data_IF_308375160325
#
_entry.id   IF_308375160325
#
_cell.length_a   1.000
_cell.length_b   1.000
_cell.length_c   1.000
_cell.angle_alpha   90.00
_cell.angle_beta   90.00
_cell.angle_gamma   90.00
#
_symmetry.space_group_name_H-M   'P 1'
#
loop_
_entity.id
_entity.type
_entity.pdbx_description
1 polymer ?
#
# COMPACT_ATOMS: atom_id res chain seq x y z
N UNK A 1 33.52 44.81 14.51
CA UNK A 1 33.17 43.76 15.07
C UNK A 1 31.64 43.85 15.03
N UNK A 2 30.72 43.32 13.35
CA UNK A 2 29.75 43.26 13.69
C UNK A 2 29.35 42.11 14.32
N UNK A 3 28.30 42.64 15.52
CA UNK A 3 27.19 41.81 16.40
C UNK A 3 26.52 41.40 15.28
N UNK A 4 26.31 40.19 14.25
CA UNK A 4 24.75 40.00 13.66
C UNK A 4 23.82 39.35 14.27
N UNK A 5 23.08 40.29 14.75
CA UNK A 5 21.58 39.99 15.41
C UNK A 5 21.04 39.33 14.44
N UNK A 6 21.00 37.88 15.13
CA UNK A 6 20.36 36.79 14.10
C UNK A 6 19.63 35.90 14.88
N UNK A 7 18.84 36.41 16.16
CA UNK A 7 18.12 35.37 16.49
C UNK A 7 16.93 36.08 17.07
N UNK A 8 15.76 35.21 17.09
CA UNK A 8 14.29 35.51 17.62
C UNK A 8 13.34 35.36 16.12
N UNK A 9 13.17 34.93 15.45
CA UNK A 9 12.07 34.71 13.97
C UNK A 9 11.80 33.33 13.90
N UNK A 10 10.56 32.92 13.93
CA UNK A 10 9.79 31.90 13.76
C UNK A 10 9.25 31.97 12.59
N UNK A 11 9.29 31.12 11.75
CA UNK A 11 8.96 31.29 10.07
C UNK A 11 9.13 29.67 9.64
N UNK A 12 8.69 29.46 8.89
CA UNK A 12 8.95 28.27 7.65
C UNK A 12 10.03 28.66 6.73
N UNK A 13 10.98 27.35 7.06
CA UNK A 13 11.93 27.59 6.34
C UNK A 13 11.99 26.62 4.60
N UNK A 14 11.35 25.60 4.82
CA UNK A 14 10.83 25.08 3.30
C UNK A 14 9.98 23.85 3.71
N UNK A 15 8.94 23.57 2.62
CA UNK A 15 8.42 22.87 2.34
C UNK A 15 9.35 21.72 1.52
N UNK A 16 9.46 20.18 2.01
CA UNK A 16 10.77 19.66 1.20
C UNK A 16 10.51 18.87 0.66
N UNK A 17 11.72 18.02 -0.11
CA UNK A 17 10.94 17.29 -1.45
C UNK A 17 11.83 15.99 -1.61
N UNK A 18 11.74 15.20 -1.85
CA UNK A 18 12.61 13.84 -2.50
C UNK A 18 11.77 13.72 -4.13
N UNK A 19 12.69 13.41 -5.02
CA UNK A 19 12.94 13.18 -5.93
C UNK A 19 13.21 14.21 -7.47
N UNK A 20 14.16 14.14 -8.27
CA UNK A 20 14.90 14.59 -9.61
C UNK A 20 14.15 15.52 -10.20
N UNK A 21 15.35 16.78 -10.45
CA UNK A 21 14.79 17.74 -10.95
C UNK A 21 14.54 17.60 -13.17
N UNK A 22 13.71 18.36 -13.20
CA UNK A 22 13.32 18.49 -15.02
C UNK A 22 13.01 20.12 -14.66
N UNK A 23 14.39 20.79 -14.86
CA UNK A 23 13.73 22.46 -14.68
C UNK A 23 13.17 22.80 -16.19
N UNK A 24 11.65 23.00 -16.14
CA UNK A 24 10.85 23.66 -16.86
C UNK A 24 10.74 24.84 -16.80
N UNK A 25 11.36 26.25 -17.14
CA UNK A 25 10.57 27.83 -16.49
C UNK A 25 9.54 27.96 -17.31
N UNK A 26 8.77 27.94 -17.01
CA UNK A 26 7.26 28.69 -17.11
C UNK A 26 7.01 30.35 -16.68
N UNK A 27 7.14 31.28 -17.23
CA UNK A 27 7.08 32.50 -16.80
C UNK A 27 5.55 32.67 -17.31
N UNK A 28 4.50 33.36 -16.07
CA UNK A 28 3.38 33.83 -16.19
C UNK A 28 3.28 34.97 -15.40
N UNK A 29 3.45 36.13 -15.60
CA UNK A 29 2.93 37.22 -15.34
C UNK A 29 1.26 37.49 -14.33
N UNK A 30 1.27 37.30 -13.78
CA UNK A 30 0.05 37.41 -12.98
C UNK A 30 0.11 38.48 -11.57
N UNK A 31 -0.83 39.82 -11.50
CA UNK A 31 -0.63 40.83 -10.98
C UNK A 31 -0.73 40.67 -9.67
N UNK A 32 -0.26 41.53 -8.99
CA UNK A 32 0.08 41.54 -7.23
C UNK A 32 -1.43 42.24 -6.34
N UNK A 33 -2.19 41.15 -6.26
CA UNK A 33 -3.05 41.39 -4.74
C UNK A 33 -2.04 41.00 -3.54
N UNK A 34 -1.96 42.34 -2.49
CA UNK A 34 -0.71 41.53 -1.31
C UNK A 34 -1.46 40.50 -0.74
N UNK A 35 -1.13 39.55 -0.96
CA UNK A 35 -1.24 38.59 -0.26
C UNK A 35 -0.66 38.48 1.42
N UNK A 36 -1.81 37.79 1.95
CA UNK A 36 -1.68 37.66 3.74
C UNK A 36 -1.03 37.07 3.68
N UNK A 37 -0.26 36.22 3.04
CA UNK A 37 0.67 34.62 2.85
C UNK A 37 1.96 34.82 2.42
N UNK A 38 2.81 34.20 3.13
CA UNK A 38 4.09 33.66 2.84
C UNK A 38 4.02 32.61 1.60
N UNK A 39 3.92 32.55 0.51
CA UNK A 39 3.68 32.31 -1.08
C UNK A 39 5.05 31.14 -1.15
N UNK A 40 4.80 30.13 -1.79
CA UNK A 40 6.13 28.80 -1.74
C UNK A 40 5.90 28.52 -3.01
N UNK A 41 6.85 28.09 -3.94
CA UNK A 41 6.67 27.68 -5.89
C UNK A 41 5.47 26.55 -5.28
N UNK A 42 4.58 26.98 -6.49
CA UNK A 42 3.87 26.07 -7.05
C UNK A 42 4.74 24.40 -7.22
N UNK A 43 3.99 23.40 -6.74
CA UNK A 43 4.55 21.99 -7.01
C UNK A 43 3.41 21.63 -8.37
N UNK A 44 4.10 20.94 -9.11
CA UNK A 44 3.62 20.10 -9.84
C UNK A 44 3.79 18.38 -10.26
N UNK A 45 3.10 17.49 -11.06
CA UNK A 45 3.31 16.31 -11.27
C UNK A 45 3.37 15.23 -9.96
N UNK A 46 3.01 15.77 -8.77
CA UNK A 46 2.77 15.14 -7.52
C UNK A 46 2.22 13.77 -7.26
N UNK A 47 2.88 13.27 -6.61
CA UNK A 47 1.72 11.78 -6.32
C UNK A 47 0.85 11.75 -5.57
N UNK A 48 -0.66 10.59 -5.87
CA UNK A 48 -1.74 10.82 -5.12
C UNK A 48 -1.70 10.61 -4.18
N UNK A 49 -0.92 9.97 -3.30
CA UNK A 49 0.06 9.80 -1.59
C UNK A 49 0.77 10.67 -1.03
N UNK A 50 1.42 11.16 -1.90
CA UNK A 50 2.19 12.25 -0.88
C UNK A 50 2.08 13.07 -0.02
N UNK A 51 3.10 12.73 1.09
CA UNK A 51 3.13 13.42 2.22
C UNK A 51 3.82 14.60 2.28
N UNK A 52 3.61 15.93 2.61
CA UNK A 52 4.41 17.17 2.73
C UNK A 52 4.90 16.94 4.26
N UNK A 53 6.04 17.49 3.71
CA UNK A 53 6.69 18.08 5.28
C UNK A 53 7.05 19.44 5.42
N UNK A 54 6.48 20.43 6.13
CA UNK A 54 6.68 21.46 6.43
C UNK A 54 7.72 21.58 7.29
N UNK A 55 9.08 22.46 7.17
CA UNK A 55 10.03 22.63 7.95
C UNK A 55 9.69 24.21 9.11
N UNK A 56 10.05 24.22 10.03
CA UNK A 56 10.15 25.85 10.73
C UNK A 56 11.46 26.01 10.97
N UNK A 57 11.33 27.10 11.36
CA UNK A 57 13.03 27.42 11.77
C UNK A 57 13.26 27.70 13.09
N UNK A 58 12.37 26.40 14.22
CA UNK A 58 12.60 26.18 15.23
C UNK A 58 11.34 24.90 15.82
N UNK A 59 11.67 24.77 16.46
CA UNK A 59 11.13 23.28 17.22
C UNK A 59 9.34 23.90 17.30
N UNK A 60 8.36 23.41 17.19
CA UNK A 60 6.85 23.36 16.67
C UNK A 60 6.09 22.96 18.10
N UNK A 61 5.49 23.63 18.99
CA UNK A 61 4.60 23.17 19.87
C UNK A 61 3.38 22.28 19.27
N UNK A 62 3.37 21.30 19.90
CA UNK A 62 2.40 20.10 19.20
C UNK A 62 1.08 20.50 19.57
N UNK A 63 0.96 21.45 20.39
CA UNK A 63 -0.46 22.08 20.64
C UNK A 63 -0.99 23.53 19.53
N UNK A 64 0.18 23.73 18.64
CA UNK A 64 -0.51 24.40 17.85
C UNK A 64 -0.69 23.56 16.96
N UNK A 65 -0.59 22.66 16.33
CA UNK A 65 -0.82 21.49 15.30
C UNK A 65 -2.22 21.03 14.93
N UNK A 66 -3.22 21.72 14.26
CA UNK A 66 -4.21 21.17 14.23
C UNK A 66 -4.94 21.47 12.96
N UNK A 67 -6.00 20.56 12.28
CA UNK A 67 -6.73 21.03 11.27
C UNK A 67 -7.46 22.48 10.66
N UNK A 68 -7.72 23.37 11.91
CA UNK A 68 -7.86 24.68 11.75
C UNK A 68 -6.16 25.61 11.21
N UNK A 69 -5.30 25.40 11.67
CA UNK A 69 -4.04 26.05 11.89
C UNK A 69 -2.81 25.63 10.32
N UNK A 70 -3.74 23.99 10.10
CA UNK A 70 -2.91 23.40 8.82
C UNK A 70 -4.05 22.79 8.19
N UNK A 71 -4.09 23.08 6.98
CA UNK A 71 -4.91 22.57 5.90
C UNK A 71 -4.67 22.15 4.06
N UNK A 72 -5.06 21.11 3.88
CA UNK A 72 -4.61 21.38 2.63
C UNK A 72 -6.50 21.34 2.04
N UNK A 73 -6.67 22.25 1.56
CA UNK A 73 -7.77 22.21 0.36
C UNK A 73 -7.48 22.25 -1.04
N UNK A 74 -8.88 21.15 -1.36
CA UNK A 74 -8.87 21.94 -2.80
C UNK A 74 -9.49 23.37 -3.75
N UNK A 75 -10.20 23.12 -4.73
CA UNK A 75 -9.73 24.30 -5.72
C UNK A 75 -11.55 24.81 -5.29
N UNK A 76 -12.01 24.47 -4.84
CA UNK A 76 -13.46 24.53 -4.78
C UNK A 76 -13.39 25.29 -2.82
N UNK A 77 -11.88 25.15 -2.07
CA UNK A 77 -11.70 25.38 -1.13
C UNK A 77 -12.27 24.56 -0.02
N UNK A 78 -12.68 23.48 -0.42
CA UNK A 78 -13.30 22.78 1.09
C UNK A 78 -11.71 22.00 1.27
N UNK A 79 -12.17 21.68 2.39
CA UNK A 79 -10.68 21.50 3.32
C UNK A 79 -10.74 19.42 3.09
N UNK A 80 -9.52 18.59 3.02
CA UNK A 80 -9.35 17.76 3.05
C UNK A 80 -9.18 17.01 4.55
N UNK A 81 -9.09 15.65 4.61
CA UNK A 81 -9.04 15.14 6.21
C UNK A 81 -7.55 15.06 5.94
N UNK A 82 -7.08 15.50 7.07
CA UNK A 82 -5.66 15.18 6.92
C UNK A 82 -4.86 14.59 8.56
N UNK A 83 -3.94 13.62 8.92
CA UNK A 83 -3.21 13.16 9.50
C UNK A 83 -1.94 13.91 9.67
N UNK A 84 -1.79 14.60 10.73
CA UNK A 84 -0.58 16.15 11.09
C UNK A 84 -0.35 15.16 12.09
N UNK A 85 1.35 15.22 12.29
CA UNK A 85 2.49 14.57 12.83
C UNK A 85 3.35 15.65 12.94
N UNK A 86 4.39 15.95 14.26
CA UNK A 86 5.09 16.38 14.18
C UNK A 86 6.56 15.58 14.85
N UNK A 87 7.73 16.24 14.00
CA UNK A 87 9.11 15.74 14.67
C UNK A 87 9.79 17.01 14.95
N UNK A 88 10.21 17.44 16.26
CA UNK A 88 11.01 18.89 16.44
C UNK A 88 11.01 20.03 15.64
N UNK A 89 11.19 20.58 14.68
CA UNK A 89 10.85 21.43 13.68
C UNK A 89 10.16 21.08 12.42
N UNK A 90 9.40 19.88 12.23
CA UNK A 90 8.82 19.53 11.25
C UNK A 90 7.62 19.28 11.20
N UNK A 91 7.01 19.79 10.72
CA UNK A 91 5.42 18.98 10.67
C UNK A 91 4.70 18.35 9.16
N UNK A 92 4.82 17.04 9.54
CA UNK A 92 4.16 15.96 8.38
C UNK A 92 2.46 16.28 8.47
N UNK A 93 2.12 16.70 6.88
CA UNK A 93 0.63 16.50 6.51
C UNK A 93 0.34 15.40 5.60
N UNK A 94 -0.84 14.12 6.29
CA UNK A 94 -0.65 13.31 5.35
C UNK A 94 -2.30 13.23 4.98
N UNK A 95 -2.50 13.72 3.42
CA UNK A 95 -3.82 13.10 3.91
C UNK A 95 -4.46 11.75 4.15
N UNK A 96 -5.57 11.75 4.43
CA UNK A 96 -6.19 10.22 4.73
C UNK A 96 -6.82 10.08 3.39
N UNK A 97 -7.25 10.20 1.94
CA UNK A 97 -7.39 10.00 1.34
C UNK A 97 -6.05 10.47 -0.20
N UNK A 98 -6.37 9.43 -0.61
CA UNK A 98 -5.19 10.29 -1.95
C UNK A 98 -6.20 11.14 -2.29
N UNK A 99 -5.07 12.19 -3.21
CA UNK A 99 -5.55 13.53 -3.77
C UNK A 99 -5.76 12.43 -5.12
N UNK A 100 -7.25 13.45 -5.95
CA UNK A 100 -7.67 12.89 -6.85
C UNK A 100 -6.59 13.59 -8.04
N UNK A 101 -6.40 12.83 -9.31
CA UNK A 101 -5.37 12.99 -10.17
C UNK A 101 -5.61 14.17 -11.16
N UNK A 102 -4.78 15.05 -11.49
CA UNK A 102 -5.06 15.92 -11.84
C UNK A 102 -5.53 17.49 -11.82
N UNK A 103 -5.99 17.26 -10.21
CA UNK A 103 -7.00 18.23 -9.31
C UNK A 103 -5.34 18.89 -8.73
N UNK A 104 -5.95 20.12 -8.50
CA UNK A 104 -4.76 21.39 -7.77
C UNK A 104 -5.46 21.07 -6.63
N UNK A 105 -4.80 21.05 -5.40
CA UNK A 105 -4.30 21.42 -3.85
C UNK A 105 -3.62 22.72 -3.91
N UNK A 106 -4.24 23.05 -2.61
CA UNK A 106 -3.62 24.28 -2.17
C UNK A 106 -3.31 23.84 -0.05
N UNK A 107 -1.87 23.99 0.05
CA UNK A 107 -1.44 23.34 1.54
C UNK A 107 -1.49 25.11 1.90
N UNK A 108 -2.10 25.26 3.56
CA UNK A 108 -2.19 26.49 4.03
C UNK A 108 -1.81 26.18 5.42
N UNK A 109 -1.16 26.94 6.14
CA UNK A 109 -0.35 26.98 7.43
C UNK A 109 -0.40 28.15 8.33
N UNK A 110 -0.91 28.43 9.41
CA UNK A 110 -1.27 29.93 10.04
C UNK A 110 -1.35 29.03 11.51
N UNK A 111 -0.97 30.46 12.16
CA UNK A 111 -1.10 30.23 13.73
C UNK A 111 -0.36 29.26 13.99
N UNK A 112 0.52 28.76 13.74
CA UNK A 112 1.59 27.60 14.10
C UNK A 112 2.91 28.68 15.23
N UNK A 113 2.97 28.02 16.87
CA UNK A 113 3.55 28.21 17.73
C UNK A 113 5.16 27.55 17.98
N UNK A 114 5.99 28.27 18.06
CA UNK A 114 7.12 27.69 18.62
C UNK A 114 7.28 26.84 20.09
N UNK A 115 7.65 25.95 20.41
CA UNK A 115 7.78 25.41 21.51
C UNK A 115 8.49 26.24 23.02
N UNK A 116 8.82 27.51 22.57
CA UNK A 116 9.34 28.70 22.89
C UNK A 116 8.26 29.89 22.91
N UNK A 117 7.07 29.74 22.67
CA UNK A 117 5.90 30.56 22.55
C UNK A 117 5.72 31.59 21.28
N UNK A 118 6.50 31.53 20.35
CA UNK A 118 6.88 32.60 19.72
C UNK A 118 5.75 32.13 18.28
N UNK A 119 4.67 33.05 17.88
CA UNK A 119 3.89 32.57 17.19
C UNK A 119 4.57 32.89 15.45
N UNK A 120 4.13 32.38 14.62
CA UNK A 120 4.52 32.13 13.08
C UNK A 120 4.18 33.49 12.76
N UNK A 121 5.20 33.85 12.02
CA UNK A 121 5.62 35.17 11.39
C UNK A 121 4.52 35.69 10.65
N UNK A 122 4.37 34.92 9.33
CA UNK A 122 3.87 34.51 8.33
C UNK A 122 3.51 33.43 7.68
N UNK A 123 1.83 33.51 7.49
CA UNK A 123 1.36 32.35 7.18
C UNK A 123 1.79 31.97 6.25
N UNK A 124 1.62 30.13 5.58
CA UNK A 124 2.34 29.93 4.43
C UNK A 124 1.10 29.29 3.36
N UNK A 125 1.64 29.42 2.21
CA UNK A 125 0.97 28.79 1.21
C UNK A 125 1.19 28.33 0.23
N UNK A 126 0.92 26.78 -0.28
CA UNK A 126 1.60 26.16 -1.37
C UNK A 126 0.74 25.72 -2.12
N UNK A 127 0.77 25.90 -3.82
CA UNK A 127 -0.47 25.28 -4.31
C UNK A 127 0.42 24.05 -4.86
N UNK A 128 -0.62 22.68 -5.33
CA UNK A 128 0.43 21.59 -5.81
C UNK A 128 -0.78 20.97 -6.77
N UNK A 129 -0.32 20.65 -8.01
CA UNK A 129 -1.27 19.84 -8.66
C UNK A 129 -0.51 18.25 -8.76
N UNK A 130 -1.53 17.71 -8.96
CA UNK A 130 -1.28 15.88 -8.67
C UNK A 130 -0.71 15.46 -10.40
N UNK A 131 0.12 14.99 -10.23
CA UNK A 131 0.56 14.31 -11.27
C UNK A 131 -1.20 14.12 -12.24
N UNK A 132 -0.85 14.18 -13.46
CA UNK A 132 -2.11 13.95 -14.33
C UNK A 132 -1.67 12.45 -14.51
N UNK A 133 -1.77 11.91 -13.98
CA UNK A 133 -2.00 10.35 -14.07
C UNK A 133 -2.90 9.96 -15.31
N UNK A 134 -2.35 9.39 -16.53
CA UNK A 134 -3.54 8.73 -16.90
C UNK A 134 -4.37 7.73 -15.73
N UNK A 135 -5.70 8.73 -15.54
CA UNK A 135 -6.08 8.66 -14.56
C UNK A 135 -6.72 7.42 -13.44
N UNK A 136 -6.26 7.95 -12.20
CA UNK A 136 -7.17 6.81 -11.15
C UNK A 136 -7.94 6.59 -10.82
N UNK A 137 -8.84 7.65 -12.50
CA UNK A 137 -10.03 7.02 -12.57
C UNK A 137 -10.16 7.69 -14.06
N UNK A 138 -9.30 7.10 -15.03
CA UNK A 138 -10.12 6.51 -16.45
C UNK A 138 -10.44 5.16 -15.24
N UNK A 139 -12.08 5.69 -15.28
CA UNK A 139 -13.08 4.75 -16.09
C UNK A 139 -12.62 3.60 -16.46
N UNK A 140 -12.08 2.41 -15.86
CA UNK A 140 -11.81 1.37 -16.75
C UNK A 140 -12.59 1.14 -18.03
N UNK A 141 -12.47 1.54 -18.96
CA UNK A 141 -13.84 2.79 -19.71
C UNK A 141 -14.95 2.10 -19.28
N UNK A 142 -15.54 2.77 -18.26
CA UNK A 142 -16.62 2.74 -17.44
C UNK A 142 -17.91 1.41 -18.56
N UNK A 143 -17.58 -0.20 -17.85
CA UNK A 143 -18.05 -1.39 -18.56
C UNK A 143 -16.52 -2.10 -18.86
N UNK A 144 -15.37 -1.79 -18.50
CA UNK A 144 -14.30 -2.74 -19.13
C UNK A 144 -14.27 -3.93 -18.47
N UNK A 145 -14.65 -3.97 -17.10
CA UNK A 145 -15.43 -5.04 -15.84
C UNK A 145 -16.76 -4.70 -15.49
N UNK A 146 -17.19 -5.20 -14.80
CA UNK A 146 -17.93 -5.42 -13.84
C UNK A 146 -17.93 -6.24 -12.48
N UNK A 147 -18.02 -5.64 -11.58
CA UNK A 147 -18.17 -6.07 -9.82
C UNK A 147 -19.05 -7.30 -9.38
N UNK A 148 -19.26 -8.09 -8.92
CA UNK A 148 -20.17 -9.39 -9.05
C UNK A 148 -19.77 -9.28 -7.31
N UNK A 149 -20.63 -10.13 -6.64
CA UNK A 149 -20.94 -10.48 -4.88
C UNK A 149 -19.97 -9.29 -4.69
N UNK A 150 -20.58 -8.12 -4.49
CA UNK A 150 -20.01 -6.79 -3.76
C UNK A 150 -20.16 -7.06 -2.10
N UNK A 151 -19.15 -6.61 -1.59
CA UNK A 151 -19.47 -7.12 0.32
C UNK A 151 -18.97 -5.99 0.75
N UNK A 152 -18.94 -5.80 2.10
CA UNK A 152 -18.25 -4.95 3.11
C UNK A 152 -17.81 -5.87 4.14
N UNK A 153 -16.45 -6.31 4.61
CA UNK A 153 -15.63 -6.85 5.10
C UNK A 153 -15.01 -5.86 6.29
N UNK A 154 -15.06 -6.57 7.83
CA UNK A 154 -14.76 -5.74 9.00
C UNK A 154 -13.72 -6.72 9.36
N UNK A 155 -12.74 -6.72 9.29
CA UNK A 155 -11.30 -7.67 9.45
C UNK A 155 -10.75 -7.19 10.78
N UNK A 156 -10.70 -8.00 11.79
CA UNK A 156 -10.09 -7.63 13.05
C UNK A 156 -9.25 -8.53 13.49
N UNK A 157 -7.54 -7.75 13.77
CA UNK A 157 -6.27 -9.07 14.07
C UNK A 157 -6.33 -8.64 15.57
N UNK A 158 -6.44 -9.51 16.23
CA UNK A 158 -6.30 -9.21 17.87
C UNK A 158 -5.09 -9.89 18.54
N UNK A 159 -4.06 -9.02 18.31
CA UNK A 159 -3.18 -9.67 18.93
C UNK A 159 -3.00 -9.37 20.41
N UNK A 160 -2.88 -11.03 21.02
CA UNK A 160 -2.91 -11.15 22.81
C UNK A 160 -1.55 -11.26 23.33
N UNK A 161 -1.21 -10.29 24.27
CA UNK A 161 0.80 -10.15 24.45
C UNK A 161 0.43 -10.60 26.01
N UNK A 162 1.13 -11.68 26.41
CA UNK A 162 1.40 -12.19 27.27
C UNK A 162 2.55 -11.93 28.09
N UNK A 163 3.12 -12.24 28.99
CA UNK A 163 4.77 -12.13 29.82
C UNK A 163 4.90 -13.66 30.99
N UNK A 164 6.22 -13.66 31.06
CA UNK A 164 6.52 -14.67 32.31
C UNK A 164 6.70 -14.16 33.30
N UNK A 165 7.48 -13.21 32.78
CA UNK A 165 8.48 -11.39 33.50
C UNK A 165 7.56 -10.17 33.70
N UNK A 166 7.65 -9.59 34.72
CA UNK A 166 7.40 -8.38 34.26
C UNK A 166 8.17 -7.65 33.50
N UNK A 167 8.16 -7.50 32.17
CA UNK A 167 8.43 -6.55 30.93
C UNK A 167 7.82 -5.98 30.51
N UNK A 168 8.59 -4.53 30.02
CA UNK A 168 8.78 -3.63 29.63
C UNK A 168 8.73 -3.94 27.70
N UNK A 169 7.71 -4.02 26.86
CA UNK A 169 8.39 -4.20 25.48
C UNK A 169 7.67 -3.26 24.76
N UNK A 170 8.08 -2.70 23.61
CA UNK A 170 7.46 -2.00 22.16
C UNK A 170 7.00 -3.26 21.30
N UNK A 171 6.04 -2.91 21.16
CA UNK A 171 5.10 -3.58 19.86
C UNK A 171 5.07 -2.86 18.78
N UNK A 172 6.08 -3.34 17.59
CA UNK A 172 5.35 -3.14 15.99
C UNK A 172 4.68 -4.27 15.38
N UNK A 173 3.91 -3.73 14.57
CA UNK A 173 2.77 -4.97 13.96
C UNK A 173 2.92 -4.18 12.58
N UNK A 174 3.04 -4.64 11.51
CA UNK A 174 3.00 -4.52 10.25
C UNK A 174 1.61 -4.93 9.75
N UNK A 175 0.75 -3.59 9.68
CA UNK A 175 -0.74 -3.86 8.72
C UNK A 175 -0.80 -3.51 7.73
N UNK A 176 0.57 -3.47 6.76
CA UNK A 176 0.60 -3.30 5.20
C UNK A 176 0.08 -1.79 4.75
N UNK A 177 0.89 -2.37 3.08
CA UNK A 177 0.40 -0.92 2.16
C UNK A 177 -1.14 -0.50 2.12
N UNK A 178 -1.86 0.61 1.62
CA UNK A 178 -2.82 0.53 1.29
C UNK A 178 -4.04 -0.52 0.47
N UNK A 179 -4.86 -1.27 0.38
CA UNK A 179 -5.37 -2.17 -0.21
C UNK A 179 -6.24 -2.18 -0.90
N UNK A 180 -5.62 -0.66 -1.66
CA UNK A 180 -7.31 -0.81 -2.99
C UNK A 180 -6.78 -1.22 -3.95
N UNK A 181 -7.93 -1.53 -4.58
CA UNK A 181 -7.44 -2.62 -5.89
C UNK A 181 -8.89 -2.02 -7.24
N UNK A 182 -9.01 -2.27 -8.31
CA UNK A 182 -10.13 -1.94 -9.36
C UNK A 182 -11.23 -3.00 -8.25
N UNK A 183 -11.11 -4.05 -7.75
CA UNK A 183 -12.50 -4.73 -6.87
C UNK A 183 -12.18 -4.65 -5.53
N UNK A 184 -11.48 -4.05 -5.01
CA UNK A 184 -11.30 -3.84 -3.55
C UNK A 184 -11.15 -2.19 -2.91
N UNK A 185 -11.65 -1.74 -1.83
CA UNK A 185 -11.59 -0.36 -1.62
C UNK A 185 -11.56 -0.81 -0.16
N UNK A 186 -10.28 -0.02 0.39
CA UNK A 186 -10.34 0.26 1.53
C UNK A 186 -10.85 1.47 2.11
N UNK A 187 -12.14 1.13 3.33
CA UNK A 187 -12.86 2.25 4.13
C UNK A 187 -12.01 2.94 5.13
N UNK A 188 -11.64 2.33 5.81
CA UNK A 188 -11.36 2.91 7.55
C UNK A 188 -10.24 1.80 8.12
N UNK A 189 -8.97 2.06 8.83
CA UNK A 189 -8.12 1.88 9.72
C UNK A 189 -7.98 2.40 10.88
N UNK A 190 -8.41 1.70 11.88
CA UNK A 190 -8.16 1.87 13.33
C UNK A 190 -7.13 0.59 13.70
N UNK A 191 -6.40 1.09 15.11
CA UNK A 191 -5.71 0.63 16.00
C UNK A 191 -6.45 0.70 17.59
N UNK A 192 -6.65 -0.36 18.18
CA UNK A 192 -6.68 -0.15 19.38
C UNK A 192 -5.96 -1.11 20.19
N UNK A 193 -6.05 -0.39 21.45
CA UNK A 193 -4.82 -1.02 22.69
C UNK A 193 -4.26 -0.23 23.42
N UNK A 194 -3.77 -0.22 24.77
CA UNK A 194 -2.99 0.94 25.73
C UNK A 194 -1.82 1.58 24.51
N UNK A 195 -1.83 2.95 23.97
CA UNK A 195 -0.94 3.56 23.66
C UNK A 195 -0.79 3.08 22.34
N UNK A 196 -1.64 2.18 21.29
CA UNK A 196 -1.65 1.68 20.29
C UNK A 196 -1.95 3.12 19.26
N UNK A 197 -0.84 3.18 18.53
CA UNK A 197 -1.03 4.38 17.23
C UNK A 197 -0.69 3.63 15.84
N UNK A 198 -1.27 4.27 14.85
CA UNK A 198 -1.03 3.80 13.64
C UNK A 198 0.44 4.84 13.67
N UNK A 199 1.68 3.95 12.91
CA UNK A 199 2.57 4.74 12.26
C UNK A 199 3.27 4.33 10.84
N UNK A 200 3.65 5.76 10.37
CA UNK A 200 4.13 5.35 8.89
C UNK A 200 5.37 5.34 8.69
N UNK A 201 6.81 4.31 8.38
CA UNK A 201 7.72 4.54 8.34
C UNK A 201 7.98 5.37 6.71
N UNK A 202 7.78 4.98 6.08
CA UNK A 202 7.41 5.25 4.52
C UNK A 202 5.63 5.16 3.92
N UNK A 203 5.89 4.97 2.43
CA UNK A 203 4.55 5.40 1.52
C UNK A 203 4.12 3.80 1.52
N UNK A 204 4.95 2.73 1.97
CA UNK A 204 4.39 1.18 1.70
C UNK A 204 3.84 0.44 3.26
N UNK A 205 4.61 1.05 4.22
CA UNK A 205 4.59 0.26 5.78
C UNK A 205 3.57 1.14 6.38
N UNK A 206 2.24 0.78 6.95
CA UNK A 206 1.74 1.16 8.09
C UNK A 206 1.67 0.14 9.20
N UNK A 207 1.65 0.81 10.26
CA UNK A 207 2.73 -0.11 11.24
C UNK A 207 1.61 0.34 12.39
N UNK A 208 0.80 -0.85 13.73
CA UNK A 208 0.74 -0.71 14.78
C UNK A 208 1.77 -0.76 15.48
N UNK A 209 2.12 0.38 16.38
CA UNK A 209 3.38 0.88 17.18
C UNK A 209 2.46 1.01 18.82
N UNK A 210 2.86 0.02 19.65
CA UNK A 210 2.69 0.31 21.28
C UNK A 210 3.94 0.46 21.99
N UNK A 211 3.65 1.17 23.42
CA UNK A 211 4.68 0.83 24.31
C UNK A 211 3.72 0.14 25.61
N UNK A 212 4.31 -0.92 25.79
CA UNK A 212 3.50 -1.19 27.22
C UNK A 212 4.28 -2.17 28.11
N UNK A 213 3.95 -2.13 29.41
CA UNK A 213 4.51 -3.23 30.68
C UNK A 213 3.31 -3.96 30.89
N UNK A 214 4.08 -5.60 30.56
CA UNK A 214 3.03 -7.05 30.86
C UNK A 214 3.78 -7.28 32.21
N UNK A 215 2.61 -8.05 33.03
CA UNK A 215 3.00 -8.62 34.03
C UNK A 215 2.65 -10.53 34.00
N UNK A 216 3.45 -10.97 34.53
CA UNK A 216 3.06 -12.45 34.91
C UNK A 216 1.55 -12.49 34.69
N UNK A 217 0.91 -13.16 34.00
CA UNK A 217 -0.72 -13.39 34.29
C UNK A 217 -1.90 -12.37 33.55
N UNK A 218 -1.06 -11.40 32.91
CA UNK A 218 -1.89 -10.24 32.19
C UNK A 218 -1.88 -10.44 30.84
N UNK A 219 -3.12 -10.18 30.25
CA UNK A 219 -3.41 -10.45 28.82
C UNK A 219 -3.65 -8.95 28.57
N UNK A 220 -2.81 -8.08 27.77
CA UNK A 220 -2.92 -7.21 26.97
C UNK A 220 -3.19 -7.37 25.38
N UNK A 221 -4.12 -6.39 25.07
CA UNK A 221 -4.90 -7.00 23.99
C UNK A 221 -4.68 -5.78 23.05
N UNK A 222 -3.85 -5.77 21.85
CA UNK A 222 -4.36 -5.00 20.48
C UNK A 222 -5.03 -5.51 19.50
N UNK A 223 -5.52 -4.40 18.56
CA UNK A 223 -6.80 -5.04 17.69
C UNK A 223 -6.37 -4.18 16.38
N UNK A 224 -6.37 -4.75 15.34
CA UNK A 224 -6.29 -3.89 14.07
C UNK A 224 -7.85 -4.16 13.25
N UNK A 225 -8.33 -3.26 13.17
CA UNK A 225 -9.60 -3.32 12.56
C UNK A 225 -9.55 -2.22 11.52
N UNK A 226 -9.56 -3.15 10.14
CA UNK A 226 -9.83 -2.77 8.55
C UNK A 226 -11.39 -3.30 7.99
N UNK A 227 -11.81 -1.94 7.89
CA UNK A 227 -12.92 -2.09 6.92
C UNK A 227 -12.93 -1.82 5.58
N UNK A 228 -13.36 -2.50 4.35
CA UNK A 228 -13.03 -3.30 3.42
C UNK A 228 -14.13 -3.15 2.58
N UNK A 229 -14.93 -2.92 1.31
CA UNK A 229 -15.41 -3.05 0.26
C UNK A 229 -14.90 -3.80 -0.78
N UNK A 230 -15.43 -5.20 -0.78
CA UNK A 230 -14.34 -6.10 -1.37
C UNK A 230 -15.94 -7.05 -2.65
N UNK A 231 -14.93 -6.83 -3.76
CA UNK A 231 -16.03 -7.58 -4.87
C UNK A 231 -15.16 -8.82 -5.52
N UNK A 232 -15.87 -9.81 -5.90
CA UNK A 232 -15.55 -10.35 -7.87
C UNK A 232 -15.65 -9.63 -8.68
N UNK A 233 -14.65 -9.91 -9.40
CA UNK A 233 -14.19 -9.12 -10.82
C UNK A 233 -14.21 -10.05 -12.13
N UNK A 234 -14.98 -9.21 -13.18
CA UNK A 234 -15.15 -9.88 -14.17
C UNK A 234 -15.01 -9.37 -15.73
N UNK A 235 -14.32 -9.21 -16.58
CA UNK A 235 -13.29 -8.15 -17.29
C UNK A 235 -14.81 -8.62 -18.42
N UNK A 236 -15.37 -7.53 -18.91
CA UNK A 236 -16.21 -8.16 -20.00
C UNK A 236 -15.57 -7.44 -21.57
N UNK A 237 -14.45 -6.73 -21.53
CA UNK A 237 -13.88 -5.64 -22.57
C UNK A 237 -12.71 -7.33 -22.63
N UNK A 238 -12.48 -7.58 -24.38
CA UNK A 238 -11.15 -8.14 -24.70
C UNK A 238 -10.01 -7.57 -23.96
N UNK A 239 -9.41 -8.07 -23.21
CA UNK A 239 -7.79 -7.86 -22.46
C UNK A 239 -6.87 -7.89 -23.49
N UNK A 240 -7.15 -8.76 -24.39
CA UNK A 240 -5.93 -9.09 -25.48
C UNK A 240 -5.88 -7.93 -26.00
N UNK A 241 -6.79 -6.76 -26.48
CA UNK A 241 -6.60 -5.67 -27.25
C UNK A 241 -5.73 -4.42 -26.58
N UNK A 242 -5.10 -4.93 -25.30
CA UNK A 242 -4.24 -3.99 -24.42
C UNK A 242 -2.87 -3.90 -25.80
N UNK A 243 -2.43 -2.34 -25.77
CA UNK A 243 -1.45 -2.04 -26.19
C UNK A 243 -0.35 -2.46 -25.63
N UNK A 244 -0.39 -2.59 -24.55
CA UNK A 244 1.43 -2.82 -24.33
C UNK A 244 2.27 -1.43 -24.12
N UNK A 245 1.54 -0.34 -24.34
CA UNK A 245 1.93 0.57 -23.63
C UNK A 245 2.10 0.82 -22.57
N UNK A 246 2.86 1.18 -21.85
CA UNK A 246 3.13 1.41 -20.31
C UNK A 246 3.94 3.13 -20.01
N UNK A 247 3.64 3.95 -21.14
CA UNK A 247 4.39 5.06 -21.00
C UNK A 247 3.71 6.13 -20.45
N UNK A 248 2.34 6.15 -20.05
CA UNK A 248 1.59 6.68 -19.58
C UNK A 248 1.44 6.11 -17.70
N UNK A 249 2.44 4.41 -17.30
CA UNK A 249 2.33 4.19 -16.59
C UNK A 249 3.15 4.69 -15.23
N UNK A 250 3.11 5.90 -14.61
CA UNK A 250 4.34 6.48 -13.35
C UNK A 250 5.34 5.25 -13.09
N UNK A 251 4.70 4.07 -12.83
CA UNK A 251 5.16 3.27 -11.77
C UNK A 251 5.20 2.32 -12.50
N UNK A 252 5.76 2.16 -13.92
CA UNK A 252 6.37 0.85 -14.53
C UNK A 252 7.84 0.48 -13.74
N UNK A 253 8.52 1.12 -13.86
CA UNK A 253 9.88 0.57 -13.12
C UNK A 253 10.03 -0.22 -11.49
N UNK A 254 8.78 0.64 -10.62
CA UNK A 254 8.73 -0.13 -9.30
C UNK A 254 8.48 -1.19 -9.28
N UNK A 255 7.22 -1.61 -10.55
CA UNK A 255 6.58 -2.77 -10.98
C UNK A 255 7.43 -3.46 -11.95
N UNK A 256 8.27 -3.62 -12.30
CA UNK A 256 9.22 -4.16 -13.39
C UNK A 256 10.35 -4.46 -12.28
N UNK A 257 10.90 -4.12 -11.74
CA UNK A 257 12.12 -4.23 -11.25
C UNK A 257 12.22 -5.50 -9.65
N UNK A 258 13.13 -6.07 -9.77
CA UNK A 258 13.30 -7.19 -8.82
C UNK A 258 13.35 -6.45 -7.50
N UNK A 259 12.94 -7.16 -6.57
CA UNK A 259 12.88 -7.30 -5.11
C UNK A 259 13.12 -7.76 -4.18
N UNK A 260 12.48 -7.76 -3.07
CA UNK A 260 13.01 -9.33 -1.96
C UNK A 260 11.99 -10.60 -2.78
N UNK A 261 12.65 -11.82 -2.72
CA UNK A 261 12.07 -13.18 -3.39
C UNK A 261 11.08 -12.88 -4.75
N UNK A 262 11.68 -11.55 -5.07
CA UNK A 262 10.86 -11.62 -7.04
C UNK A 262 12.40 -10.97 -7.17
N UNK A 263 13.05 -12.48 -7.55
CA UNK A 263 14.95 -12.63 -8.48
C UNK A 263 14.39 -12.22 -9.87
N UNK A 264 13.25 -11.09 -10.68
CA UNK A 264 13.09 -10.79 -12.15
C UNK A 264 14.87 -10.56 -12.68
N UNK A 265 15.76 -10.22 -12.46
CA UNK A 265 16.71 -9.79 -12.56
C UNK A 265 18.00 -10.83 -12.55
N UNK A 266 17.71 -12.52 -12.09
CA UNK A 266 18.16 -13.50 -12.21
C UNK A 266 18.07 -14.09 -13.40
N UNK A 267 19.12 -14.60 -13.65
CA UNK A 267 19.75 -14.86 -15.10
C UNK A 267 18.33 -16.45 -15.40
N UNK A 268 18.62 -17.15 -14.45
CA UNK A 268 17.87 -18.22 -14.43
C UNK A 268 16.45 -18.18 -14.61
N UNK A 269 15.47 -17.20 -13.87
CA UNK A 269 14.47 -16.41 -14.35
C UNK A 269 14.40 -15.46 -15.89
N UNK A 270 15.04 -14.93 -15.93
CA UNK A 270 15.31 -14.12 -17.46
C UNK A 270 14.97 -15.47 -18.63
N UNK A 271 15.90 -16.32 -18.31
CA UNK A 271 16.04 -17.31 -19.47
C UNK A 271 14.70 -18.44 -19.43
N UNK A 272 13.88 -18.98 -18.16
CA UNK A 272 12.26 -19.40 -18.01
C UNK A 272 11.27 -18.26 -19.13
N UNK A 273 11.72 -16.76 -18.63
CA UNK A 273 10.54 -16.29 -19.19
C UNK A 273 10.45 -15.93 -20.80
N UNK A 274 12.12 -15.63 -21.27
CA UNK A 274 12.34 -16.32 -22.95
C UNK A 274 11.90 -17.43 -23.64
N UNK A 275 12.32 -18.39 -22.52
CA UNK A 275 11.65 -19.75 -23.18
C UNK A 275 9.85 -19.96 -23.03
N UNK A 276 9.22 -19.49 -21.87
CA UNK A 276 7.75 -19.26 -21.99
C UNK A 276 7.25 -19.00 -22.62
N UNK A 277 7.94 -17.51 -22.78
CA UNK A 277 7.31 -16.27 -23.74
C UNK A 277 7.40 -16.48 -25.14
N UNK A 278 8.66 -16.62 -25.62
CA UNK A 278 9.28 -16.83 -26.77
C UNK A 278 8.59 -15.71 -27.83
N UNK A 279 8.38 -15.42 -29.04
CA UNK A 279 8.36 -14.42 -29.96
C UNK A 279 6.66 -13.66 -28.99
N UNK A 280 6.43 -13.87 -28.24
CA UNK A 280 5.07 -13.03 -27.25
C UNK A 280 5.42 -11.83 -26.88
N UNK A 281 4.38 -10.66 -27.66
CA UNK A 281 5.01 -8.83 -26.91
C UNK A 281 3.91 -8.69 -26.05
N UNK A 282 2.45 -9.05 -26.31
CA UNK A 282 1.60 -9.11 -26.21
C UNK A 282 1.29 -9.30 -24.43
N UNK A 283 1.14 -8.66 -23.33
CA UNK A 283 1.58 -7.96 -22.04
C UNK A 283 0.59 -9.67 -21.38
N UNK A 284 -0.91 -9.53 -22.04
CA UNK A 284 -2.43 -10.25 -21.82
C UNK A 284 -1.68 -11.88 -21.51
N UNK A 285 -1.10 -12.15 -23.17
CA UNK A 285 -0.87 -13.78 -23.81
C UNK A 285 0.59 -14.05 -22.74
N UNK A 286 1.28 -12.95 -22.12
CA UNK A 286 2.52 -13.26 -21.21
C UNK A 286 1.86 -13.47 -20.19
N UNK A 287 0.86 -12.53 -19.88
CA UNK A 287 0.12 -13.23 -17.96
C UNK A 287 -0.36 -14.38 -18.19
N UNK A 288 -0.83 -15.03 -19.13
CA UNK A 288 -1.82 -16.23 -19.51
C UNK A 288 -0.40 -17.43 -19.34
N UNK A 289 0.58 -17.12 -20.34
CA UNK A 289 1.46 -18.33 -20.06
C UNK A 289 1.97 -18.33 -19.04
N UNK A 290 2.63 -17.01 -18.25
CA UNK A 290 3.19 -17.13 -17.07
C UNK A 290 2.19 -18.22 -16.07
N UNK A 291 0.60 -17.87 -16.22
CA UNK A 291 -0.18 -18.65 -15.44
C UNK A 291 -0.11 -20.21 -15.53
N UNK A 292 -0.57 -20.25 -16.86
CA UNK A 292 -0.76 -21.92 -17.08
C UNK A 292 0.90 -22.32 -16.96
N UNK A 293 2.15 -22.07 -16.78
CA UNK A 293 3.49 -22.58 -16.27
C UNK A 293 3.87 -22.76 -14.65
N UNK A 294 3.24 -21.46 -14.25
CA UNK A 294 3.58 -22.05 -12.79
C UNK A 294 2.82 -22.82 -12.10
N UNK A 295 1.02 -22.59 -12.77
CA UNK A 295 0.01 -23.62 -12.18
C UNK A 295 0.74 -24.85 -12.44
N UNK A 296 1.07 -25.31 -13.83
CA UNK A 296 1.51 -26.50 -13.88
C UNK A 296 2.49 -26.90 -13.50
N UNK A 297 3.60 -26.05 -13.27
CA UNK A 297 5.05 -26.57 -13.07
C UNK A 297 4.84 -27.07 -11.42
N UNK A 298 4.54 -26.05 -10.62
CA UNK A 298 4.76 -26.08 -9.01
C UNK A 298 4.03 -27.11 -9.07
N UNK A 299 4.09 -27.65 -7.35
CA UNK A 299 3.51 -28.38 -6.67
C UNK A 299 3.73 -28.17 -5.20
N UNK A 300 2.59 -28.31 -4.45
CA UNK A 300 1.87 -27.04 -3.09
C UNK A 300 2.78 -28.14 -1.82
N UNK A 301 3.91 -27.53 -1.23
CA UNK A 301 4.63 -27.99 -0.33
C UNK A 301 4.78 -27.51 0.64
N UNK A 302 4.20 -27.45 2.08
CA UNK A 302 4.57 -26.58 2.86
C UNK A 302 5.74 -26.67 3.54
N UNK A 303 6.90 -27.58 3.42
CA UNK A 303 8.27 -28.14 4.00
C UNK A 303 9.47 -26.81 3.05
N UNK A 304 8.80 -26.69 1.74
CA UNK A 304 9.64 -25.87 1.14
C UNK A 304 8.73 -23.74 0.54
N UNK A 305 8.27 -23.59 1.86
CA UNK A 305 7.38 -22.55 1.73
C UNK A 305 7.94 -20.89 1.83
N UNK A 306 7.89 -20.41 0.82
CA UNK A 306 8.21 -18.47 1.28
C UNK A 306 9.75 -18.23 1.09
N UNK A 307 10.25 -19.25 0.04
CA UNK A 307 11.54 -19.06 -0.17
C UNK A 307 11.91 -18.30 -1.39
N UNK A 308 10.99 -18.14 -2.07
CA UNK A 308 11.36 -16.93 -3.57
C UNK A 308 11.04 -17.86 -4.92
N UNK A 309 11.20 -16.63 -5.51
CA UNK A 309 10.74 -16.97 -7.20
C UNK A 309 12.06 -18.05 -7.75
N UNK A 310 12.87 -17.69 -7.42
CA UNK A 310 14.46 -18.81 -7.80
C UNK A 310 14.54 -20.18 -7.23
N UNK A 311 13.95 -20.21 -5.81
CA UNK A 311 13.94 -21.66 -4.99
C UNK A 311 12.33 -22.29 -6.25
N UNK A 312 11.31 -21.61 -5.72
CA UNK A 312 10.19 -21.95 -6.90
C UNK A 312 10.24 -22.50 -8.02
N UNK A 313 11.31 -21.52 -9.13
CA UNK A 313 12.08 -22.09 -10.18
C UNK A 313 12.90 -22.89 -10.38
N UNK A 314 13.48 -23.22 -9.44
CA UNK A 314 14.42 -24.60 -9.01
C UNK A 314 13.81 -25.55 -8.58
N UNK A 315 13.10 -25.72 -8.17
CA UNK A 315 12.26 -27.07 -7.23
C UNK A 315 11.20 -27.03 -7.81
N UNK A 316 10.35 -26.77 -8.72
CA UNK A 316 8.87 -26.71 -8.81
C UNK A 316 8.11 -27.16 -7.47
N UNK A 317 8.04 -26.15 -6.16
CA UNK A 317 7.77 -26.75 -5.18
C UNK A 317 7.61 -25.49 -4.01
N UNK A 318 6.59 -25.24 -3.71
CA UNK A 318 6.40 -23.71 -2.48
C UNK A 318 5.15 -23.79 -1.96
N UNK A 319 4.47 -22.51 -1.56
CA UNK A 319 3.33 -22.37 -1.08
C UNK A 319 2.65 -21.34 -1.82
N UNK A 320 1.50 -20.36 -1.42
CA UNK A 320 1.01 -19.42 -1.91
C UNK A 320 1.89 -18.69 -2.53
N UNK A 321 2.72 -18.08 -1.72
CA UNK A 321 4.20 -17.21 -1.56
C UNK A 321 4.30 -17.32 -3.10
N UNK A 322 5.25 -18.52 -3.20
CA UNK A 322 6.43 -18.78 -3.92
C UNK A 322 6.03 -19.07 -5.79
N UNK A 323 4.20 -19.63 -5.34
CA UNK A 323 3.68 -19.15 -6.90
C UNK A 323 3.58 -18.04 -7.11
N UNK A 324 2.95 -16.97 -6.34
CA UNK A 324 2.96 -15.52 -6.55
C UNK A 324 3.87 -14.63 -6.92
N UNK A 325 5.38 -15.67 -6.45
CA UNK A 325 6.51 -14.43 -6.57
C UNK A 325 6.70 -14.98 -7.69
N UNK A 326 6.54 -16.36 -7.90
CA UNK A 326 7.53 -17.09 -9.51
C UNK A 326 6.36 -16.40 -10.62
N UNK A 327 5.31 -16.21 -10.59
CA UNK A 327 4.62 -16.00 -11.73
C UNK A 327 4.89 -14.12 -12.23
N UNK A 328 5.10 -13.71 -10.45
CA UNK A 328 5.34 -12.49 -10.74
C UNK A 328 7.19 -12.10 -11.42
N UNK A 329 8.11 -12.96 -10.64
CA UNK A 329 9.24 -12.47 -11.36
C UNK A 329 8.93 -12.97 -13.07
N UNK A 330 8.46 -14.27 -12.95
CA UNK A 330 8.34 -14.31 -14.69
C UNK A 330 8.17 -12.82 -15.65
N UNK A 331 7.24 -12.66 -14.95
CA UNK A 331 6.28 -11.07 -15.73
C UNK A 331 7.24 -9.97 -15.87
N UNK A 332 7.76 -9.63 -14.57
CA UNK A 332 8.52 -8.26 -14.99
C UNK A 332 10.01 -8.60 -15.55
N UNK A 333 10.88 -9.70 -15.32
CA UNK A 333 11.82 -10.55 -15.99
C UNK A 333 11.32 -10.27 -17.35
N UNK A 334 10.01 -9.77 -18.37
CA UNK A 334 9.88 -9.70 -19.54
C UNK A 334 9.44 -7.88 -19.91
N UNK A 335 9.30 -7.31 -18.64
CA UNK A 335 8.96 -6.23 -18.96
C UNK A 335 7.43 -5.73 -18.40
N UNK A 336 6.56 -6.80 -18.09
CA UNK A 336 5.07 -6.59 -17.65
C UNK A 336 4.91 -6.30 -16.56
N UNK A 337 4.53 -5.33 -16.04
CA UNK A 337 4.31 -4.69 -14.30
C UNK A 337 3.72 -5.91 -14.08
N UNK A 338 3.78 -6.49 -12.72
CA UNK A 338 3.37 -7.31 -11.55
C UNK A 338 3.42 -7.06 -10.36
N UNK A 339 2.35 -7.40 -9.21
CA UNK A 339 2.62 -6.91 -7.94
C UNK A 339 2.17 -8.54 -7.22
N UNK A 340 2.76 -8.87 -6.06
CA UNK A 340 1.79 -10.14 -5.35
C UNK A 340 0.69 -9.31 -4.32
N UNK A 341 -0.49 -9.44 -4.15
CA UNK A 341 -1.31 -9.00 -3.29
C UNK A 341 -1.31 -10.70 -1.94
N UNK A 342 -1.39 -9.72 -0.82
CA UNK A 342 -1.79 -10.72 -0.07
C UNK A 342 -2.57 -10.27 1.12
N UNK A 343 -3.00 -11.28 1.92
CA UNK A 343 -4.69 -11.08 3.15
C UNK A 343 -5.04 -12.51 2.67
N UNK A 344 -6.30 -12.73 2.65
CA UNK A 344 -7.28 -13.60 3.45
C UNK A 344 -7.69 -14.07 2.09
N UNK A 345 -8.07 -15.62 1.42
CA UNK A 345 -8.75 -16.19 0.60
C UNK A 345 -10.05 -16.65 1.28
N UNK A 346 -11.06 -16.08 1.60
CA UNK A 346 -12.18 -16.85 2.23
C UNK A 346 -13.02 -17.83 1.44
N UNK A 347 -13.74 -18.65 1.76
CA UNK A 347 -14.97 -19.40 1.61
C UNK A 347 -16.24 -18.35 1.81
N UNK A 348 -17.05 -17.68 0.96
CA UNK A 348 -17.55 -16.38 1.48
C UNK A 348 -19.19 -17.63 1.84
N UNK A 349 -19.35 -18.69 1.44
CA UNK A 349 -20.27 -19.95 1.67
C UNK A 349 -20.37 -19.90 3.47
N UNK A 350 -19.71 -19.65 4.00
CA UNK A 350 -18.70 -19.75 5.48
C UNK A 350 -20.07 -18.65 6.38
N UNK A 351 -20.19 -17.37 5.22
CA UNK A 351 -20.94 -16.60 6.26
C UNK A 351 -22.49 -16.37 5.50
N UNK A 352 -23.08 -17.80 4.82
CA UNK A 352 -24.48 -18.12 5.21
C UNK A 352 -25.18 -18.66 6.55
N UNK A 353 -24.13 -19.12 7.12
CA UNK A 353 -24.34 -19.60 8.38
C UNK A 353 -24.34 -18.64 9.62
N UNK A 354 -23.40 -17.54 9.66
CA UNK A 354 -22.97 -16.82 10.83
C UNK A 354 -22.10 -15.23 10.13
N UNK A 355 -22.48 -14.35 10.54
CA UNK A 355 -21.90 -13.13 10.01
C UNK A 355 -20.78 -12.92 10.29
N UNK A 356 -19.52 -13.38 11.26
CA UNK A 356 -18.54 -13.60 11.79
C UNK A 356 -17.78 -15.09 11.35
N UNK A 357 -16.45 -15.14 10.42
CA UNK A 357 -15.72 -16.37 10.41
C UNK A 357 -14.32 -15.97 11.40
N UNK A 358 -13.82 -17.24 11.86
CA UNK A 358 -12.08 -17.20 12.02
C UNK A 358 -11.20 -17.15 10.71
N UNK A 359 -10.72 -16.49 9.98
CA UNK A 359 -9.95 -15.97 9.27
C UNK A 359 -8.45 -15.97 9.37
N UNK A 360 -7.84 -16.93 10.72
CA UNK A 360 -6.86 -16.79 11.04
C UNK A 360 -5.86 -18.31 9.97
N UNK A 361 -6.19 -18.97 9.22
CA UNK A 361 -5.62 -19.86 8.66
C UNK A 361 -6.23 -19.24 7.11
N UNK A 362 -7.34 -18.59 6.81
CA UNK A 362 -7.30 -18.15 6.03
C UNK A 362 -6.43 -17.34 4.90
N UNK A 363 -5.29 -16.91 5.33
CA UNK A 363 -4.11 -16.33 5.07
C UNK A 363 -3.20 -17.18 3.49
N UNK A 364 -3.61 -15.21 2.38
CA UNK A 364 -3.55 -16.28 1.59
C UNK A 364 -2.75 -14.94 0.32
N UNK A 365 -1.79 -15.24 -0.91
CA UNK A 365 -1.08 -14.70 -1.86
C UNK A 365 -1.69 -14.78 -3.47
N UNK A 366 -1.71 -14.27 -3.79
CA UNK A 366 -1.88 -14.27 -4.97
C UNK A 366 -1.36 -13.10 -5.96
N UNK A 367 -1.48 -12.91 -7.16
CA UNK A 367 -0.93 -12.13 -8.40
C UNK A 367 -2.12 -10.70 -8.96
N UNK A 368 -1.58 -9.64 -8.86
CA UNK A 368 -2.30 -8.49 -10.04
C UNK A 368 -1.51 -8.01 -11.05
N UNK A 369 -1.81 -7.93 -12.28
CA UNK A 369 -0.82 -7.82 -13.59
C UNK A 369 -1.43 -6.69 -13.90
N UNK A 370 -0.50 -5.26 -14.71
CA UNK A 370 -0.66 -4.35 -15.50
C UNK A 370 -1.08 -4.08 -16.22
N UNK A 371 -2.30 -4.11 -17.25
CA UNK A 371 -2.51 -4.11 -18.30
C UNK A 371 -3.25 -2.60 -18.66
N UNK A 372 -2.08 -1.77 -19.99
CA UNK A 372 -2.73 -0.14 -19.95
C UNK A 372 -4.22 -1.01 -20.64
N UNK A 373 -5.09 0.23 -20.33
CA UNK A 373 -5.97 0.51 -20.83
C UNK A 373 -7.35 0.07 -19.70
N UNK A 374 -6.40 -1.19 -18.96
CA UNK A 374 -7.10 -1.76 -17.97
C UNK A 374 -6.91 -1.62 -16.56
N UNK A 375 -6.04 -1.37 -16.29
CA UNK A 375 -5.66 -1.53 -14.93
C UNK A 375 -5.11 -2.81 -14.42
N UNK A 376 -4.80 -2.51 -13.07
CA UNK A 376 -4.51 -4.03 -11.98
C UNK A 376 -5.69 -5.31 -12.63
N UNK A 377 -5.17 -6.29 -13.24
CA UNK A 377 -5.75 -7.79 -13.38
C UNK A 377 -5.51 -8.65 -12.17
N UNK A 378 -6.84 -9.21 -11.40
CA UNK A 378 -5.83 -10.54 -11.10
C UNK A 378 -5.86 -11.44 -11.40
N UNK A 379 -5.24 -12.44 -11.45
CA UNK A 379 -4.50 -13.84 -11.00
C UNK A 379 -4.29 -14.58 -9.84
N UNK A 380 -4.90 -16.47 -9.86
CA UNK A 380 -4.84 -16.77 -8.63
C UNK A 380 -4.17 -18.38 -9.45
N UNK A 381 -2.57 -18.08 -9.48
CA UNK A 381 -2.07 -19.24 -9.84
C UNK A 381 -1.82 -20.68 -8.88
N UNK A 382 -2.13 -20.50 -7.85
CA UNK A 382 -2.17 -21.83 -6.99
C UNK A 382 -3.42 -22.57 -6.79
N UNK A 383 -3.90 -21.86 -6.85
CA UNK A 383 -5.35 -23.25 -7.57
C UNK A 383 -5.31 -23.87 -8.55
N UNK A 384 -5.02 -25.36 -7.52
CA UNK A 384 -5.15 -26.45 -8.19
C UNK A 384 -6.37 -27.44 -8.32
N UNK A 385 -6.68 -27.69 -10.13
CA UNK A 385 -7.77 -28.17 -10.10
C UNK A 385 -7.32 -29.69 -10.81
N UNK A 386 -8.25 -31.06 -10.27
CA UNK A 386 -8.44 -32.09 -11.18
C UNK A 386 -9.49 -32.55 -12.02
N UNK A 387 -9.06 -33.05 -12.97
CA UNK A 387 -10.41 -33.97 -13.74
C UNK A 387 -10.14 -35.08 -14.28
N UNK A 388 -10.14 -36.27 -13.53
CA UNK A 388 -10.25 -37.33 -13.89
C UNK A 388 -8.53 -37.91 -13.83
N UNK A 389 -8.32 -37.23 -12.32
CA UNK A 389 -7.16 -37.78 -12.00
C UNK A 389 -5.93 -37.05 -13.16
N UNK A 390 -6.46 -36.32 -13.63
CA UNK A 390 -5.01 -35.09 -14.13
C UNK A 390 -5.83 -33.82 -13.97
N UNK A 391 -4.18 -32.81 -13.17
CA UNK A 391 -4.26 -31.53 -13.14
C UNK A 391 -4.44 -30.81 -14.32
N UNK A 392 -5.62 -29.69 -14.14
CA UNK A 392 -6.26 -29.39 -15.31
C UNK A 392 -5.69 -27.69 -14.82
N UNK A 393 -6.14 -26.82 -15.67
CA UNK A 393 -5.96 -25.48 -14.96
C UNK A 393 -7.49 -24.85 -15.04
N UNK A 394 -7.58 -24.20 -14.31
CA UNK A 394 -8.65 -23.62 -14.32
C UNK A 394 -8.78 -22.16 -14.17
N UNK A 395 -9.14 -21.46 -15.99
CA UNK A 395 -9.03 -19.94 -16.00
C UNK A 395 -10.27 -18.82 -15.37
N UNK A 396 -11.23 -19.69 -14.62
CA UNK A 396 -11.92 -18.84 -13.71
C UNK A 396 -10.75 -17.80 -12.83
N UNK A 397 -9.84 -18.27 -12.40
CA UNK A 397 -8.89 -17.71 -12.18
C UNK A 397 -7.99 -16.57 -12.42
N UNK A 398 -8.19 -16.76 -13.69
CA UNK A 398 -6.75 -16.00 -14.66
C UNK A 398 -7.57 -14.68 -15.37
N UNK A 399 -6.86 -13.41 -14.83
CA UNK A 399 -8.21 -12.25 -15.23
C UNK A 399 -9.55 -12.44 -14.22
N UNK A 400 -10.08 -12.98 -13.78
CA UNK A 400 -11.34 -12.74 -12.88
C UNK A 400 -11.32 -13.62 -11.45
N UNK A 401 -12.01 -13.17 -10.50
CA UNK A 401 -11.95 -13.58 -9.32
C UNK A 401 -13.59 -13.82 -9.45
N UNK A 402 -14.46 -14.88 -8.89
CA UNK A 402 -15.99 -15.17 -8.63
C UNK A 402 -16.50 -14.48 -7.82
N UNK A 403 -15.98 -14.39 -6.78
CA UNK A 403 -16.69 -13.91 -5.54
C UNK A 403 -15.93 -12.91 -4.51
N UNK A 404 -16.07 -12.19 -3.75
CA UNK A 404 -15.59 -10.95 -2.93
C UNK A 404 -14.81 -12.61 -1.76
N UNK A 405 -13.93 -12.89 -2.25
CA UNK A 405 -13.07 -13.91 -1.13
C UNK A 405 -11.43 -13.76 -1.04
N UNK A 406 -11.26 -12.52 -1.75
CA UNK A 406 -9.89 -12.29 -2.23
C UNK A 406 -9.51 -11.26 -1.55
N UNK A 407 -9.64 -11.00 0.01
CA UNK A 407 -9.90 -9.55 0.33
C UNK A 407 -7.91 -9.35 0.67
N UNK A 408 -7.67 -8.09 -0.28
CA UNK A 408 -6.09 -7.99 -0.11
C UNK A 408 -6.20 -6.74 1.47
N UNK A 409 -4.83 -7.60 1.96
CA UNK A 409 -4.11 -7.05 3.08
C UNK A 409 -3.14 -5.65 2.79
N UNK A 410 -2.35 -6.36 1.78
CA UNK A 410 -1.30 -5.42 1.37
C UNK A 410 -0.39 -6.14 -0.15
N UNK A 411 0.55 -5.35 -0.30
CA UNK A 411 1.31 -5.79 -1.65
C UNK A 411 2.56 -5.53 -1.85
N UNK A 412 3.35 -6.40 -2.89
CA UNK A 412 4.69 -5.90 -2.83
C UNK A 412 5.40 -6.84 -1.71
N UNK A 413 6.40 -7.94 -1.65
CA UNK A 413 6.94 -8.34 -0.80
C UNK A 413 8.59 -7.72 -1.09
N UNK A 414 8.51 -6.45 -1.69
CA UNK A 414 9.75 -5.15 -1.93
C UNK A 414 10.30 -5.02 -0.52
N UNK A 415 9.23 -4.55 0.18
CA UNK A 415 9.69 -4.20 1.75
C UNK A 415 8.82 -4.81 2.53
N UNK A 416 8.63 -5.78 2.53
CA UNK A 416 8.18 -6.38 3.64
C UNK A 416 8.69 -7.87 3.70
N UNK A 417 9.72 -7.80 4.37
CA UNK A 417 10.34 -9.04 5.85
C UNK A 417 8.88 -9.39 6.46
N UNK A 418 7.93 -10.35 5.73
CA UNK A 418 7.00 -11.46 6.71
C UNK A 418 5.75 -11.07 6.00
N UNK A 419 5.73 -11.88 5.23
CA UNK A 419 4.18 -13.20 5.42
C UNK A 419 4.35 -14.03 6.78
N UNK A 420 3.58 -14.13 7.49
CA UNK A 420 3.36 -15.12 8.34
C UNK A 420 4.17 -14.87 9.59
N UNK A 421 5.28 -14.31 9.95
CA UNK A 421 6.09 -14.14 10.84
C UNK A 421 5.81 -12.71 11.44
N UNK A 422 5.59 -12.39 12.78
CA UNK A 422 5.10 -11.19 13.56
C UNK A 422 6.35 -10.31 13.64
N UNK A 423 6.82 -9.21 12.63
CA UNK A 423 8.11 -8.57 13.35
C UNK A 423 7.64 -8.10 14.73
N UNK A 424 7.24 -8.98 16.04
CA UNK A 424 7.96 -8.31 17.26
C UNK A 424 9.37 -7.95 16.99
N UNK A 425 9.78 -6.95 17.36
CA UNK A 425 11.24 -6.30 17.74
C UNK A 425 10.61 -6.69 19.46
N UNK A 426 10.92 -7.88 19.81
CA UNK A 426 10.64 -7.94 21.70
C UNK A 426 12.25 -8.07 21.54
N UNK A 427 12.95 -7.75 22.80
CA UNK A 427 13.75 -8.22 22.98
C UNK A 427 13.97 -9.79 22.85
N UNK A 428 15.11 -10.25 22.00
CA UNK A 428 14.64 -11.52 22.10
C UNK A 428 15.19 -12.19 23.23
N UNK A 429 14.75 -12.89 23.98
CA UNK A 429 14.96 -13.23 25.37
C UNK A 429 13.69 -12.82 26.64
N UNK A 430 12.91 -11.99 26.24
CA UNK A 430 11.97 -11.24 27.80
C UNK A 430 11.05 -12.02 28.09
N UNK A 431 10.76 -13.27 27.81
CA UNK A 431 9.54 -14.23 28.13
C UNK A 431 8.42 -13.59 27.91
N UNK A 432 8.49 -12.53 26.87
CA UNK A 432 6.91 -12.10 26.46
C UNK A 432 6.49 -13.17 24.52
N UNK A 433 5.09 -13.57 24.85
CA UNK A 433 4.55 -14.05 23.92
C UNK A 433 3.37 -13.28 23.91
N UNK A 434 2.93 -13.62 21.97
CA UNK A 434 1.66 -12.85 21.66
C UNK A 434 1.37 -13.98 20.40
N UNK A 435 0.09 -13.90 21.08
CA UNK A 435 -0.75 -15.00 20.47
C UNK A 435 -1.64 -14.06 19.35
N UNK A 436 -2.03 -14.56 17.98
CA UNK A 436 -2.87 -13.30 16.69
C UNK A 436 -4.35 -14.44 16.88
N UNK A 437 -5.21 -13.59 16.84
CA UNK A 437 -6.51 -14.28 16.10
C UNK A 437 -7.11 -12.97 15.41
N UNK A 438 -6.98 -14.11 13.93
CA UNK A 438 -8.43 -12.99 13.53
C UNK A 438 -9.64 -13.24 12.87
N UNK A 439 -10.44 -12.60 12.80
CA UNK A 439 -11.84 -12.22 12.91
C UNK A 439 -12.54 -11.42 11.24
N UNK A 440 -13.18 -12.27 10.17
CA UNK A 440 -13.57 -11.74 9.36
C UNK A 440 -15.28 -11.47 9.66
N UNK A 441 -15.73 -10.15 9.58
CA UNK A 441 -16.97 -10.32 9.64
C UNK A 441 -17.49 -9.53 8.53
N UNK A 442 -18.82 -10.03 7.87
CA UNK A 442 -19.42 -9.64 6.67
C UNK A 442 -20.75 -8.67 7.37
N UNK A 443 -20.51 -7.41 6.70
CA UNK A 443 -21.67 -6.38 7.52
C UNK A 443 -22.73 -5.82 6.72
N UNK A 444 -22.91 -6.56 5.79
CA UNK A 444 -24.11 -6.00 4.80
C UNK A 444 -24.34 -7.27 3.58
#
# INVERSE_FOLDING_TARGET
MNKKNNTNRFRIFKIQFIVILLLLLFNSKAAHAQESYEVFPTQQNISTDKVWNVKFSQDVDPFSINEKNIKIVDESGNSLKTSLTCSGSTVSIRPINNYDPGKTYTILVDNIKSTKGYALKLPGKMDFTIKSGAPTNQEVGVGSFSLIDTHTYKITDTLTVTATEDTSFDLTYNIGTFSNSPYQKELDLQVLGPNAKITSEDSIRRQLSANTNVKPGDKIQYQIVRTVQDSGIKYVKDLSKTTGDYSNFSDYKKYTSPSDKIESDNQDIINKAKEIFGTTTNPYYKAKKAYEFVNTYMNYDNNNGNKGALNALNTGKGVCEDYSELYVALLRASGVPARVATGFWVDTSKFNSSSTIDGSEDRHAWVEYYLPEYGWVPAEPTNIYYRNGKQTLDYSFFSNLSSSGHIISGYDSAGDNKDGNIIYSYLQGSGVHVDRQTVIEKLN
#
